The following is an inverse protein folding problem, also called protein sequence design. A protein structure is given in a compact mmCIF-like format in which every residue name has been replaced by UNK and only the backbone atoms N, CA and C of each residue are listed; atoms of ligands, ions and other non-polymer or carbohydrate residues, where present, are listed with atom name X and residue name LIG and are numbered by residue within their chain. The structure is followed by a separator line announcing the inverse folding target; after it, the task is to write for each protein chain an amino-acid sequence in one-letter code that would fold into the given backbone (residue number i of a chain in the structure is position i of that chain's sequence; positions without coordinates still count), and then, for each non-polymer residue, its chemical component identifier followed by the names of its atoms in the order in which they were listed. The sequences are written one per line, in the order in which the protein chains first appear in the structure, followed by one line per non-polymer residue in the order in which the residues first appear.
data_IF_310430310355
#
_entry.id   IF_310430310355
#
_cell.length_a   1.000
_cell.length_b   1.000
_cell.length_c   1.000
_cell.angle_alpha   90.00
_cell.angle_beta   90.00
_cell.angle_gamma   90.00
#
_symmetry.space_group_name_H-M   'P 1'
#
loop_
_entity.id
_entity.type
_entity.pdbx_description
1 polymer ?
#
# COMPACT_ATOMS: atom_id res chain seq x y z
N UNK A 1 -17.70 23.70 16.40
CA UNK A 1 -17.54 23.39 14.98
C UNK A 1 -17.01 22.14 14.89
N UNK A 2 -17.90 20.92 14.84
CA UNK A 2 -17.45 19.72 14.79
C UNK A 2 -16.79 19.50 13.13
N UNK A 3 -15.88 18.94 12.82
CA UNK A 3 -14.98 18.85 11.46
C UNK A 3 -15.56 17.51 11.25
N UNK A 4 -17.25 17.81 10.37
CA UNK A 4 -17.24 16.61 9.40
C UNK A 4 -16.04 15.85 8.83
N UNK A 5 -15.55 15.15 9.36
CA UNK A 5 -14.62 13.92 8.50
C UNK A 5 -15.17 13.93 7.27
N UNK A 6 -14.91 13.93 5.80
CA UNK A 6 -15.58 13.95 4.77
C UNK A 6 -14.59 12.26 4.53
N UNK A 7 -15.63 11.93 3.90
CA UNK A 7 -15.68 10.49 3.40
C UNK A 7 -14.02 9.83 2.64
N UNK A 8 -14.01 8.70 3.18
CA UNK A 8 -13.09 8.31 2.71
C UNK A 8 -13.45 6.50 1.72
N UNK A 9 -13.10 6.26 0.22
CA UNK A 9 -13.55 5.73 -0.58
C UNK A 9 -12.74 5.01 -0.76
N UNK A 10 -12.92 3.54 -1.27
CA UNK A 10 -12.15 2.31 -2.34
C UNK A 10 -12.88 2.57 -3.56
N UNK A 11 -12.16 2.94 -4.52
CA UNK A 11 -12.43 2.51 -5.79
C UNK A 11 -12.17 1.47 -6.86
N UNK A 12 -12.96 1.08 -8.00
CA UNK A 12 -11.93 0.57 -8.96
C UNK A 12 -13.15 0.31 -10.44
N UNK A 13 -12.35 0.90 -11.04
CA UNK A 13 -13.33 1.06 -12.79
C UNK A 13 -13.43 -0.11 -13.71
N UNK A 14 -14.34 -0.33 -14.44
CA UNK A 14 -13.87 -1.40 -15.57
C UNK A 14 -14.73 0.13 -16.75
N UNK A 15 -14.23 -0.51 -17.89
CA UNK A 15 -13.93 0.32 -18.94
C UNK A 15 -15.03 -0.51 -20.01
N UNK A 16 -15.41 0.53 -21.01
CA UNK A 16 -16.42 0.32 -22.11
C UNK A 16 -15.23 -0.58 -23.16
N UNK A 17 -13.89 -0.12 -23.52
CA UNK A 17 -13.10 -0.31 -24.62
C UNK A 17 -11.73 -0.83 -24.06
N UNK A 18 -10.79 -1.86 -24.72
CA UNK A 18 -9.77 -1.89 -24.45
C UNK A 18 -8.92 -0.86 -24.85
N UNK A 19 -7.52 -0.98 -25.08
CA UNK A 19 -6.26 0.03 -24.83
C UNK A 19 -6.18 0.07 -26.56
N UNK A 20 -6.32 -1.13 -27.29
CA UNK A 20 -6.00 -1.33 -28.64
C UNK A 20 -7.33 -0.25 -29.53
N UNK A 21 -8.52 -0.35 -28.92
CA UNK A 21 -9.83 0.23 -29.28
C UNK A 21 -9.30 1.51 -29.86
N UNK A 22 -8.76 2.81 -28.89
CA UNK A 22 -8.37 3.73 -28.27
C UNK A 22 -6.70 3.88 -28.71
N UNK A 23 -6.26 3.46 -29.09
CA UNK A 23 -4.62 3.68 -29.96
C UNK A 23 -3.68 3.91 -28.70
N UNK A 24 -4.18 2.83 -27.75
CA UNK A 24 -2.69 2.33 -26.98
C UNK A 24 -3.12 3.18 -25.46
N UNK A 25 -2.04 3.44 -24.77
CA UNK A 25 -2.24 3.99 -23.30
C UNK A 25 -2.59 5.45 -23.23
N UNK A 26 -1.75 6.08 -23.97
CA UNK A 26 -1.36 7.83 -24.37
C UNK A 26 -3.10 8.31 -24.49
N UNK A 27 -4.31 7.63 -24.83
CA UNK A 27 -5.53 7.99 -25.13
C UNK A 27 -6.64 7.47 -24.08
N UNK A 28 -6.52 7.09 -22.11
CA UNK A 28 -6.66 6.73 -21.32
C UNK A 28 -7.97 7.20 -21.17
N UNK A 29 -8.29 8.27 -21.60
CA UNK A 29 -9.29 9.25 -21.08
C UNK A 29 -10.20 8.29 -22.16
N UNK A 30 -9.95 8.08 -23.35
CA UNK A 30 -11.11 7.66 -24.18
C UNK A 30 -11.76 5.95 -24.25
N UNK A 31 -11.14 5.57 -22.84
CA UNK A 31 -11.45 4.15 -23.21
C UNK A 31 -12.86 4.18 -22.68
N UNK A 32 -13.55 5.02 -21.64
CA UNK A 32 -15.12 5.25 -21.18
C UNK A 32 -14.69 4.37 -20.07
N UNK A 33 -15.95 4.79 -19.23
CA UNK A 33 -16.22 4.09 -17.48
C UNK A 33 -17.63 2.83 -18.29
N UNK A 34 -17.28 1.39 -18.18
CA UNK A 34 -18.65 0.87 -18.18
C UNK A 34 -19.79 0.74 -16.49
N UNK A 35 -18.92 0.30 -15.43
CA UNK A 35 -19.15 0.60 -14.51
C UNK A 35 -17.69 1.05 -13.35
N UNK A 36 -18.03 2.02 -12.42
CA UNK A 36 -17.19 2.54 -11.29
C UNK A 36 -17.74 1.91 -10.15
N UNK A 37 -16.96 0.53 -9.26
CA UNK A 37 -17.22 0.24 -8.03
C UNK A 37 -16.68 1.58 -7.15
N UNK A 38 -17.42 1.50 -6.09
CA UNK A 38 -17.06 2.60 -4.84
C UNK A 38 -17.48 1.38 -3.39
N UNK A 39 -16.70 1.68 -2.84
CA UNK A 39 -17.39 1.34 -1.36
C UNK A 39 -17.02 2.48 -0.31
N UNK A 40 -18.13 3.27 0.84
CA UNK A 40 -17.78 4.81 1.38
C UNK A 40 -17.66 4.14 2.71
N UNK A 41 -16.76 4.50 3.28
CA UNK A 41 -16.29 4.35 5.11
C UNK A 41 -17.36 4.82 5.47
N UNK A 42 -17.88 6.23 5.11
CA UNK A 42 -19.16 6.80 5.56
C UNK A 42 -20.18 6.25 5.91
N UNK A 43 -20.52 6.11 4.94
CA UNK A 43 -21.53 5.22 4.40
C UNK A 43 -21.95 3.61 4.86
N UNK A 44 -20.35 2.60 4.93
CA UNK A 44 -20.13 1.49 5.07
C UNK A 44 -21.58 0.87 4.02
N UNK A 45 -21.19 0.95 2.98
CA UNK A 45 -21.62 0.52 1.75
C UNK A 45 -20.76 0.94 0.33
N UNK A 46 -21.40 -0.65 -0.10
CA UNK A 46 -21.37 -0.63 -1.36
C UNK A 46 -22.23 0.31 -2.61
N UNK A 47 -21.24 0.84 -3.76
CA UNK A 47 -22.13 1.23 -4.83
C UNK A 47 -21.92 1.09 -6.34
N UNK A 48 -22.40 0.79 -7.11
CA UNK A 48 -22.20 0.95 -8.42
C UNK A 48 -22.54 1.61 -9.40
N UNK A 49 -22.04 2.32 -9.85
CA UNK A 49 -22.46 3.58 -10.77
C UNK A 49 -22.38 2.98 -12.56
N UNK A 50 -23.39 2.67 -13.36
CA UNK A 50 -22.86 2.97 -14.75
C UNK A 50 -22.78 4.62 -15.09
N UNK A 51 -22.17 4.37 -16.57
CA UNK A 51 -21.93 5.59 -17.00
C UNK A 51 -23.08 6.73 -16.96
N UNK A 52 -24.05 6.57 -16.90
CA UNK A 52 -24.95 7.16 -16.88
C UNK A 52 -25.34 7.79 -15.61
N UNK A 53 -25.04 7.12 -14.14
CA UNK A 53 -25.19 7.81 -13.09
C UNK A 53 -23.59 8.26 -12.89
N UNK A 54 -22.67 8.51 -13.13
CA UNK A 54 -21.75 8.99 -13.06
C UNK A 54 -21.77 10.43 -12.39
N UNK A 55 -22.50 11.21 -12.62
CA UNK A 55 -23.26 12.58 -11.71
C UNK A 55 -23.42 12.13 -10.66
N UNK A 56 -24.15 11.23 -10.03
CA UNK A 56 -24.26 10.71 -8.77
C UNK A 56 -22.57 10.50 -8.03
N UNK A 57 -21.57 10.07 -8.72
CA UNK A 57 -20.30 9.64 -8.11
C UNK A 57 -19.57 10.71 -7.98
N UNK A 58 -19.59 11.95 -8.94
CA UNK A 58 -19.19 13.25 -9.00
C UNK A 58 -19.69 14.29 -7.41
N UNK A 59 -21.03 13.93 -7.33
CA UNK A 59 -21.43 14.56 -5.83
C UNK A 59 -21.09 13.78 -4.68
N UNK A 60 -20.44 12.35 -4.82
CA UNK A 60 -19.54 11.47 -4.12
C UNK A 60 -18.51 12.20 -3.32
N UNK A 61 -17.76 11.89 -4.43
CA UNK A 61 -16.34 12.96 -5.16
C UNK A 61 -16.07 13.89 -4.56
N UNK A 62 -17.43 15.02 -4.35
CA UNK A 62 -16.99 16.27 -3.96
C UNK A 62 -16.61 16.39 -2.30
N UNK A 63 -17.56 15.08 -1.72
CA UNK A 63 -17.25 14.98 -0.29
C UNK A 63 -16.29 14.22 0.06
N UNK A 64 -15.32 13.63 -0.58
CA UNK A 64 -14.38 12.61 -0.31
C UNK A 64 -12.88 13.63 -0.01
N UNK A 65 -12.19 13.22 1.21
CA UNK A 65 -10.96 13.51 1.42
C UNK A 65 -9.59 12.39 1.04
N UNK A 66 -10.35 10.98 1.05
CA UNK A 66 -9.43 10.50 0.51
C UNK A 66 -9.82 9.17 0.03
N UNK A 67 -9.42 8.66 -1.63
CA UNK A 67 -9.46 7.73 -2.24
C UNK A 67 -8.40 6.58 -2.37
N UNK A 68 -8.99 5.39 -2.07
CA UNK A 68 -7.86 3.90 -2.12
C UNK A 68 -8.44 3.43 -3.31
N UNK A 69 -7.36 3.11 -4.25
CA UNK A 69 -7.39 2.07 -5.15
C UNK A 69 -6.15 0.98 -5.60
N UNK A 70 -6.09 -0.21 -6.54
CA UNK A 70 -5.08 -0.99 -6.99
C UNK A 70 -4.84 -0.60 -8.43
N UNK A 71 -3.64 0.69 -8.58
CA UNK A 71 -2.78 1.02 -9.41
C UNK A 71 -3.80 2.13 -10.10
N UNK A 72 -4.64 3.02 -9.32
CA UNK A 72 -5.46 4.09 -9.17
C UNK A 72 -4.76 4.92 -10.26
N UNK A 73 -3.87 5.32 -9.67
CA UNK A 73 -2.71 6.89 -9.90
C UNK A 73 -2.85 6.59 -11.56
N UNK A 74 -2.45 5.64 -12.62
CA UNK A 74 -1.79 5.35 -13.66
C UNK A 74 -3.18 4.94 -14.20
N UNK A 75 -4.48 4.11 -13.80
CA UNK A 75 -5.72 3.63 -14.50
C UNK A 75 -6.62 4.70 -14.17
N UNK A 76 -7.33 4.53 -12.69
CA UNK A 76 -8.33 5.10 -12.90
C UNK A 76 -8.69 6.10 -12.54
N UNK A 77 -7.86 7.50 -12.07
CA UNK A 77 -8.02 8.01 -11.84
C UNK A 77 -8.06 9.38 -13.21
N UNK A 78 -6.66 8.57 -14.57
CA UNK A 78 -6.79 9.07 -15.59
C UNK A 78 -8.25 9.01 -16.30
N UNK A 79 -8.88 8.24 -16.21
CA UNK A 79 -10.13 7.39 -16.72
C UNK A 79 -11.65 8.50 -16.51
N UNK A 80 -11.53 8.60 -15.22
CA UNK A 80 -12.28 9.66 -14.25
C UNK A 80 -12.30 10.75 -14.94
N UNK A 81 -11.28 11.10 -15.02
CA UNK A 81 -10.96 12.70 -15.45
C UNK A 81 -11.34 12.91 -17.07
N UNK A 82 -11.75 11.98 -17.90
CA UNK A 82 -13.03 12.06 -18.76
C UNK A 82 -14.48 12.62 -18.25
N UNK A 83 -15.06 12.18 -16.97
CA UNK A 83 -16.15 12.84 -16.17
C UNK A 83 -16.08 13.62 -15.42
N UNK A 84 -15.41 13.88 -14.72
CA UNK A 84 -15.04 14.39 -13.16
C UNK A 84 -14.15 15.46 -13.48
N UNK A 85 -14.53 16.81 -12.80
CA UNK A 85 -13.62 17.64 -12.86
C UNK A 85 -12.44 17.61 -12.09
N UNK A 86 -10.91 18.14 -12.99
CA UNK A 86 -9.67 17.89 -12.48
C UNK A 86 -9.41 18.31 -11.40
N UNK A 87 -10.40 19.46 -10.52
CA UNK A 87 -10.00 20.22 -9.83
C UNK A 87 -10.89 19.73 -8.49
N UNK A 88 -11.64 18.85 -8.35
CA UNK A 88 -11.94 17.71 -7.68
C UNK A 88 -11.25 16.86 -7.86
N UNK A 89 -10.84 15.62 -8.70
CA UNK A 89 -9.67 14.92 -8.04
C UNK A 89 -8.43 15.06 -7.66
N UNK A 90 -7.90 16.28 -7.78
CA UNK A 90 -7.04 17.11 -7.31
C UNK A 90 -7.34 17.48 -6.08
N UNK A 91 -8.14 17.35 -5.50
CA UNK A 91 -8.01 17.93 -4.06
C UNK A 91 -8.55 16.61 -3.01
N UNK A 92 -8.40 15.37 -3.35
CA UNK A 92 -8.23 14.17 -2.94
C UNK A 92 -7.07 13.69 -2.98
N UNK A 93 -7.09 12.92 -1.47
CA UNK A 93 -5.20 12.54 -1.48
C UNK A 93 -6.23 10.94 -1.77
N UNK A 94 -4.49 10.16 -2.24
CA UNK A 94 -4.94 9.02 -3.34
C UNK A 94 -4.02 8.13 -2.01
N UNK A 95 -4.27 6.73 -2.04
CA UNK A 95 -3.40 5.71 -1.69
C UNK A 95 -3.64 4.70 -2.79
N UNK A 96 -2.76 3.86 -3.67
CA UNK A 96 -2.22 3.18 -4.63
C UNK A 96 -1.70 2.49 -3.93
N UNK A 97 -2.07 1.00 -3.90
CA UNK A 97 -1.94 -0.09 -3.24
C UNK A 97 -0.18 -1.14 -4.13
N UNK A 98 -0.65 -0.79 -5.51
CA UNK A 98 0.05 -1.18 -6.23
C UNK A 98 1.27 -0.33 -6.27
N UNK A 99 1.01 0.79 -6.45
CA UNK A 99 2.01 1.63 -6.47
C UNK A 99 3.10 1.70 -5.00
N UNK A 100 2.37 1.85 -4.37
CA UNK A 100 3.24 1.29 -2.71
C UNK A 100 3.96 -0.17 -3.21
N UNK A 101 3.25 -1.38 -3.25
CA UNK A 101 3.91 -2.31 -3.38
C UNK A 101 5.47 -2.70 -4.74
N UNK A 102 4.94 -2.08 -5.41
CA UNK A 102 6.00 -1.64 -6.81
C UNK A 102 6.95 -1.15 -6.37
N UNK A 103 6.83 0.27 -5.58
CA UNK A 103 8.00 0.72 -5.09
C UNK A 103 8.79 0.03 -3.75
N UNK A 104 8.15 -0.82 -3.30
CA UNK A 104 8.79 -1.38 -1.91
C UNK A 104 9.58 -2.67 -3.00
N UNK A 105 8.72 -3.62 -3.75
CA UNK A 105 9.72 -4.88 -4.52
C UNK A 105 10.42 -4.73 -5.83
N UNK A 106 10.11 -3.46 -6.27
CA UNK A 106 11.10 -3.08 -8.04
C UNK A 106 10.43 -4.02 -9.12
N UNK A 107 9.13 -4.46 -8.91
CA UNK A 107 8.28 -5.19 -10.10
C UNK A 107 6.93 -5.02 -9.72
N UNK A 108 6.32 -5.51 -10.19
CA UNK A 108 4.60 -5.82 -10.44
C UNK A 108 4.10 -6.28 -9.63
N UNK A 109 3.10 -6.38 -9.12
CA UNK A 109 2.39 -7.52 -8.19
C UNK A 109 0.69 -7.34 -8.81
N UNK A 110 -0.37 -8.50 -9.10
CA UNK A 110 -1.62 -8.40 -9.14
C UNK A 110 -2.06 -8.36 -8.07
N UNK A 111 -3.78 -7.88 -8.03
CA UNK A 111 -4.44 -7.59 -6.89
C UNK A 111 -4.75 -9.34 -6.20
N UNK A 112 -5.25 -9.73 -7.50
CA UNK A 112 -5.84 -11.31 -6.42
C UNK A 112 -4.37 -12.00 -5.96
N UNK A 113 -3.12 -11.97 -6.54
CA UNK A 113 -1.94 -12.58 -5.85
C UNK A 113 -1.71 -11.93 -4.37
N UNK A 114 -1.42 -10.46 -4.58
CA UNK A 114 -1.87 -9.75 -2.89
C UNK A 114 -2.74 -10.58 -2.13
N UNK A 115 -4.09 -10.25 -2.33
CA UNK A 115 -5.29 -10.48 -1.89
C UNK A 115 -5.48 -12.24 -1.32
N UNK A 116 -4.96 -13.12 -1.82
CA UNK A 116 -4.30 -14.64 -1.58
C UNK A 116 -3.40 -14.67 -0.65
N UNK A 117 -2.53 -14.12 -1.07
CA UNK A 117 -1.47 -14.28 0.42
C UNK A 117 -1.51 -13.84 1.15
N UNK A 118 -2.31 -12.51 1.39
CA UNK A 118 -2.43 -11.97 2.39
C UNK A 118 -3.83 -11.91 3.29
N UNK A 119 -5.29 -12.13 2.34
CA UNK A 119 -6.27 -12.69 3.21
C UNK A 119 -6.75 -13.77 3.07
N UNK A 120 -6.03 -15.05 2.33
CA UNK A 120 -6.15 -16.31 1.75
C UNK A 120 -7.50 -16.25 1.37
N UNK A 121 -8.14 -15.23 0.28
CA UNK A 121 -8.97 -15.00 -0.41
C UNK A 121 -8.43 -14.55 -1.57
N UNK A 122 -9.05 -15.34 -2.62
CA UNK A 122 -8.71 -15.19 -4.01
C UNK A 122 -10.17 -14.56 -4.68
N UNK A 123 -9.94 -14.03 -6.03
CA UNK A 123 -11.03 -13.88 -6.83
C UNK A 123 -11.90 -15.52 -7.19
N UNK A 124 -13.24 -14.87 -7.23
CA UNK A 124 -14.48 -16.08 -7.22
C UNK A 124 -14.02 -16.84 -8.60
N UNK A 125 -13.96 -15.87 -9.69
CA UNK A 125 -13.96 -15.73 -11.18
C UNK A 125 -12.22 -15.32 -11.61
N UNK A 126 -12.34 -16.04 -13.11
CA UNK A 126 -11.21 -15.64 -13.93
C UNK A 126 -11.69 -14.24 -14.42
N UNK A 127 -10.30 -13.17 -13.91
CA UNK A 127 -10.76 -11.78 -14.61
C UNK A 127 -10.22 -11.67 -16.01
N UNK A 128 -10.70 -11.95 -17.21
CA UNK A 128 -10.92 -12.66 -18.68
C UNK A 128 -12.39 -11.30 -18.99
N UNK A 129 -13.09 -11.38 -18.88
CA UNK A 129 -14.23 -11.22 -18.92
C UNK A 129 -15.08 -9.85 -18.84
N UNK A 130 -14.74 -8.73 -18.08
CA UNK A 130 -15.72 -7.38 -17.79
C UNK A 130 -16.05 -7.08 -19.09
N UNK A 131 -14.95 -6.62 -20.13
CA UNK A 131 -15.24 -5.99 -21.28
C UNK A 131 -15.42 -6.79 -22.19
N UNK A 132 -15.81 -8.27 -22.60
CA UNK A 132 -16.66 -8.95 -23.28
C UNK A 132 -18.26 -8.64 -22.62
N UNK A 133 -18.52 -9.29 -21.02
CA UNK A 133 -19.89 -9.13 -20.45
C UNK A 133 -20.78 -7.85 -20.71
N UNK A 134 -19.45 -6.33 -20.83
CA UNK A 134 -19.96 -5.29 -21.03
C UNK A 134 -20.63 -5.63 -22.09
N UNK A 135 -19.81 -5.86 -23.40
CA UNK A 135 -19.99 -6.12 -24.99
C UNK A 135 -21.46 -6.64 -25.22
N UNK A 136 -21.47 -8.00 -24.34
CA UNK A 136 -22.73 -8.58 -24.37
C UNK A 136 -23.82 -8.10 -23.48
N UNK A 137 -24.09 -6.37 -22.92
CA UNK A 137 -25.11 -6.11 -22.53
C UNK A 137 -25.04 -7.26 -20.94
N UNK A 138 -24.24 -7.83 -20.50
CA UNK A 138 -24.40 -8.46 -18.77
C UNK A 138 -23.61 -7.46 -17.48
N UNK A 139 -24.36 -6.22 -17.57
CA UNK A 139 -24.11 -5.66 -16.97
C UNK A 139 -23.81 -5.65 -15.30
N UNK A 140 -25.32 -6.75 -15.30
CA UNK A 140 -24.60 -7.55 -13.66
C UNK A 140 -23.75 -8.12 -13.41
N UNK A 141 -22.62 -8.75 -14.20
CA UNK A 141 -21.35 -9.44 -14.28
C UNK A 141 -20.94 -8.24 -13.87
N UNK A 142 -20.38 -7.50 -14.80
CA UNK A 142 -19.66 -6.37 -14.50
C UNK A 142 -19.51 -5.14 -13.34
N UNK A 143 -20.73 -5.11 -12.47
CA UNK A 143 -21.03 -4.67 -11.31
C UNK A 143 -20.90 -5.49 -10.66
N UNK A 144 -20.62 -7.07 -10.40
CA UNK A 144 -20.58 -8.05 -9.23
C UNK A 144 -18.94 -7.93 -9.58
N UNK A 145 -19.07 -7.80 -10.37
CA UNK A 145 -16.79 -8.13 -10.75
C UNK A 145 -16.28 -6.69 -10.32
N UNK A 146 -17.08 -5.70 -10.80
CA UNK A 146 -16.15 -4.79 -9.93
C UNK A 146 -16.29 -4.25 -8.08
N UNK A 147 -17.69 -5.13 -7.87
CA UNK A 147 -17.82 -4.77 -6.47
C UNK A 147 -16.50 -5.24 -5.88
N UNK A 148 -16.62 -6.86 -6.24
CA UNK A 148 -15.68 -8.13 -5.70
C UNK A 148 -14.11 -6.92 -5.79
N UNK A 149 -13.74 -6.38 -6.74
CA UNK A 149 -12.06 -5.75 -6.79
C UNK A 149 -12.30 -4.92 -5.75
N UNK A 150 -13.71 -4.24 -5.34
CA UNK A 150 -13.32 -3.19 -4.51
C UNK A 150 -13.47 -3.43 -3.60
N UNK A 151 -14.52 -4.67 -3.04
CA UNK A 151 -14.23 -5.14 -1.67
C UNK A 151 -12.71 -5.75 -1.30
N UNK A 152 -12.40 -6.27 -1.91
CA UNK A 152 -10.48 -7.08 -2.47
C UNK A 152 -9.89 -6.00 -1.99
N UNK A 153 -9.86 -4.65 -2.66
CA UNK A 153 -9.04 -3.54 -2.03
C UNK A 153 -9.48 -3.30 -0.71
N UNK A 154 -10.28 -2.85 -0.59
CA UNK A 154 -10.92 -2.66 1.06
C UNK A 154 -9.98 -3.58 2.43
N UNK A 155 -10.66 -4.84 1.53
CA UNK A 155 -9.95 -5.63 2.85
C UNK A 155 -8.70 -5.85 3.12
N UNK A 156 -7.98 -5.64 1.14
CA UNK A 156 -6.09 -5.28 1.53
C UNK A 156 -6.27 -4.35 2.43
N UNK A 157 -6.32 -2.92 1.96
CA UNK A 157 -6.02 -1.84 2.68
C UNK A 157 -6.14 -1.95 3.70
N UNK A 158 -7.09 -2.22 4.40
CA UNK A 158 -7.51 -2.43 6.20
C UNK A 158 -6.68 -3.50 7.23
N UNK A 159 -6.38 -4.52 6.00
CA UNK A 159 -5.38 -5.75 6.78
C UNK A 159 -3.86 -5.00 6.48
N UNK A 160 -3.66 -4.08 5.78
CA UNK A 160 -2.36 -3.24 6.04
C UNK A 160 -2.06 -2.21 6.55
N UNK A 161 -2.88 -1.86 6.70
CA UNK A 161 -3.31 -0.61 7.75
C UNK A 161 -3.64 -0.68 9.36
N UNK A 162 -3.73 -1.77 9.40
CA UNK A 162 -3.75 -2.81 10.84
C UNK A 162 -2.60 -3.50 10.75
N UNK A 163 -1.80 -3.97 9.97
CA UNK A 163 -1.19 -5.05 10.36
C UNK A 163 0.39 -4.67 10.00
N UNK A 164 0.39 -3.01 9.02
CA UNK A 164 1.44 -2.11 8.56
C UNK A 164 2.32 -3.31 7.60
N UNK A 165 1.70 -4.08 6.82
CA UNK A 165 2.71 -4.76 5.61
C UNK A 165 0.93 -5.57 4.87
N UNK A 166 1.48 -5.76 3.31
CA UNK A 166 0.30 -6.62 3.25
C UNK A 166 1.67 -8.03 2.61
N UNK A 167 1.24 -9.33 2.06
CA UNK A 167 1.64 -10.75 1.81
C UNK A 167 1.77 -10.54 0.12
N UNK A 168 2.55 -11.19 -0.46
CA UNK A 168 3.08 -11.57 -1.82
C UNK A 168 3.44 -13.02 -1.75
N UNK A 169 3.31 -13.30 -2.93
CA UNK A 169 3.84 -15.16 -3.73
C UNK A 169 4.96 -14.87 -4.04
N UNK A 170 6.71 -14.90 -3.97
CA UNK A 170 7.52 -14.36 -4.69
C UNK A 170 7.48 -15.74 -5.98
N UNK A 171 7.91 -15.18 -6.87
CA UNK A 171 7.95 -15.91 -8.21
C UNK A 171 9.28 -16.80 -8.14
N UNK A 172 9.98 -16.47 -7.37
CA UNK A 172 11.50 -17.05 -7.41
C UNK A 172 12.24 -17.92 -6.89
N UNK A 173 11.65 -18.05 -5.33
CA UNK A 173 11.36 -19.14 -4.52
C UNK A 173 10.15 -19.70 -4.21
N UNK A 174 9.30 -19.10 -4.09
CA UNK A 174 7.58 -19.72 -4.48
C UNK A 174 6.83 -19.77 -2.75
N UNK A 175 8.10 -18.84 -1.75
CA UNK A 175 7.56 -18.33 -0.49
C UNK A 175 6.76 -17.16 -0.45
N UNK A 176 6.10 -17.16 0.69
CA UNK A 176 4.89 -15.81 1.12
C UNK A 176 5.79 -14.71 1.58
N UNK A 177 5.98 -13.52 1.01
CA UNK A 177 6.95 -12.44 1.71
C UNK A 177 6.36 -11.24 2.08
N UNK A 178 6.39 -10.82 2.94
CA UNK A 178 5.83 -9.38 3.17
C UNK A 178 6.16 -8.19 2.45
N UNK A 179 5.49 -7.14 2.47
CA UNK A 179 5.48 -5.54 1.48
C UNK A 179 5.30 -4.92 2.90
N UNK A 180 5.77 -4.56 3.53
CA UNK A 180 5.63 -3.14 4.56
C UNK A 180 5.06 -1.94 3.98
N UNK A 181 3.88 -1.51 4.87
CA UNK A 181 2.98 -0.70 4.22
C UNK A 181 3.05 0.53 5.69
N UNK A 182 2.54 1.61 4.89
CA UNK A 182 2.67 2.80 6.58
C UNK A 182 1.10 3.95 5.98
N UNK A 183 -0.03 2.60 5.62
CA UNK A 183 -1.15 3.14 5.17
C UNK A 183 -2.07 3.95 7.33
N UNK A 184 -1.34 3.64 8.07
CA UNK A 184 -2.23 3.68 9.83
C UNK A 184 -1.64 5.39 9.90
N UNK A 185 -2.41 6.23 9.42
CA UNK A 185 -2.67 7.55 10.07
C UNK A 185 -1.49 9.00 9.84
N UNK A 186 -1.37 10.20 10.20
CA UNK A 186 -0.25 10.78 10.19
C UNK A 186 1.14 10.20 10.53
N UNK A 187 2.17 10.27 9.82
CA UNK A 187 3.43 9.91 10.77
C UNK A 187 4.30 11.41 11.28
N UNK A 188 4.41 11.55 12.32
CA UNK A 188 4.62 13.00 13.03
C UNK A 188 6.35 13.06 12.56
N UNK A 189 6.86 12.50 11.87
CA UNK A 189 8.67 12.08 12.31
C UNK A 189 8.88 11.04 11.42
N UNK A 190 9.62 11.17 10.29
CA UNK A 190 9.66 10.00 9.08
C UNK A 190 10.95 9.10 10.03
N UNK A 191 10.78 8.20 10.08
CA UNK A 191 11.32 6.66 10.71
C UNK A 191 13.00 6.74 10.54
N UNK A 192 13.31 7.11 9.33
CA UNK A 192 14.63 7.32 9.07
C UNK A 192 15.17 8.57 9.51
N UNK A 193 14.43 9.40 10.26
CA UNK A 193 14.62 10.70 11.06
C UNK A 193 15.24 9.97 12.88
N UNK A 194 14.43 9.57 13.02
CA UNK A 194 14.31 9.10 14.76
C UNK A 194 15.12 8.14 14.57
N UNK A 195 15.48 7.43 13.70
CA UNK A 195 16.86 6.29 14.02
C UNK A 195 17.93 6.46 13.47
N UNK A 196 18.08 8.21 13.03
CA UNK A 196 19.54 8.78 13.04
C UNK A 196 19.61 9.50 14.28
N UNK A 197 18.39 9.92 14.56
CA UNK A 197 18.58 10.81 16.42
C UNK A 197 18.78 9.49 17.40
N UNK A 198 18.64 8.35 17.35
CA UNK A 198 19.22 7.14 17.95
C UNK A 198 20.67 6.73 18.00
N UNK A 199 21.12 7.43 16.69
CA UNK A 199 22.66 7.31 16.46
C UNK A 199 23.01 8.10 16.99
N UNK A 200 23.21 9.73 16.51
CA UNK A 200 23.44 10.61 17.14
C UNK A 200 23.88 10.89 18.67
N UNK A 201 22.71 10.68 19.18
CA UNK A 201 22.26 11.29 20.76
C UNK A 201 22.67 9.94 21.44
N UNK A 202 23.08 8.42 20.87
CA UNK A 202 23.65 7.56 21.51
C UNK A 202 21.98 6.96 22.77
N UNK A 203 20.90 7.01 21.99
CA UNK A 203 19.90 6.69 22.70
C UNK A 203 18.98 5.25 22.06
N UNK A 204 18.70 3.94 22.84
CA UNK A 204 18.00 3.01 22.19
C UNK A 204 16.62 3.64 21.72
N UNK A 205 16.78 2.83 20.62
CA UNK A 205 15.02 3.20 19.36
C UNK A 205 14.28 2.12 19.52
N UNK A 206 12.78 2.06 19.99
CA UNK A 206 11.86 0.67 19.51
C UNK A 206 11.44 0.86 18.41
N UNK A 207 11.34 -0.05 17.88
CA UNK A 207 10.62 -0.29 16.29
C UNK A 207 9.99 -1.41 16.47
N UNK A 208 9.28 -0.88 15.26
CA UNK A 208 7.93 -2.15 14.53
C UNK A 208 8.58 -2.35 13.82
N UNK A 209 9.07 -3.44 12.95
CA UNK A 209 10.10 -4.03 12.07
C UNK A 209 9.03 -5.23 11.91
N UNK A 210 8.96 -5.02 10.20
CA UNK A 210 8.24 -5.95 9.54
C UNK A 210 8.97 -7.07 8.90
N UNK A 211 9.29 -8.57 9.36
CA UNK A 211 10.27 -9.40 8.73
C UNK A 211 9.45 -9.36 7.40
N UNK A 212 11.13 -10.31 6.23
CA UNK A 212 10.02 -10.65 5.45
C UNK A 212 9.28 -11.88 4.98
N UNK A 213 9.97 -12.73 5.90
CA UNK A 213 9.22 -14.02 6.34
C UNK A 213 8.64 -14.21 7.69
N UNK A 214 7.53 -15.13 7.45
CA UNK A 214 7.02 -15.60 9.14
C UNK A 214 7.92 -16.79 9.51
N UNK A 215 9.18 -16.04 10.20
CA UNK A 215 9.87 -17.19 10.13
C UNK A 215 9.31 -18.14 12.17
N UNK A 216 8.87 -19.67 12.19
CA UNK A 216 8.40 -19.79 13.24
C UNK A 216 7.28 -19.57 13.86
N UNK A 217 6.34 -19.08 12.49
CA UNK A 217 4.87 -18.47 13.04
C UNK A 217 4.68 -17.74 14.20
N UNK A 218 5.70 -16.42 14.81
CA UNK A 218 5.71 -15.14 15.43
C UNK A 218 5.31 -14.41 14.69
N UNK A 219 4.77 -14.55 13.37
CA UNK A 219 4.12 -13.39 12.63
C UNK A 219 5.30 -12.03 12.17
N UNK A 220 4.64 -11.29 11.33
CA UNK A 220 5.94 -10.76 10.50
C UNK A 220 5.77 -9.50 11.20
N UNK A 221 5.10 -8.83 11.50
CA UNK A 221 5.41 -7.75 12.87
C UNK A 221 5.84 -7.85 13.87
N UNK A 222 7.06 -7.39 14.38
CA UNK A 222 7.86 -7.44 15.63
C UNK A 222 8.26 -6.48 16.12
N UNK A 223 8.12 -6.09 17.33
CA UNK A 223 8.31 -4.73 18.45
C UNK A 223 10.38 -5.32 18.65
N UNK A 224 10.71 -3.90 18.27
CA UNK A 224 12.54 -4.33 18.98
C UNK A 224 12.93 -3.50 19.80
N UNK A 225 13.87 -3.50 20.52
CA UNK A 225 14.64 -2.47 21.15
C UNK A 225 15.59 -2.50 20.45
N UNK A 226 16.68 -1.70 19.86
CA UNK A 226 18.08 -1.68 19.16
C UNK A 226 19.07 -0.13 19.80
N UNK A 227 19.82 -0.75 19.83
CA UNK A 227 20.95 0.48 19.23
C UNK A 227 21.59 0.58 18.52
N UNK A 228 21.48 1.58 17.79
CA UNK A 228 21.83 1.85 16.23
C UNK A 228 23.48 2.18 15.82
N UNK A 229 24.06 1.24 15.81
CA UNK A 229 25.58 1.62 15.44
C UNK A 229 26.20 2.45 14.10
N UNK A 230 25.39 1.38 13.19
CA UNK A 230 25.70 2.46 12.07
C UNK A 230 24.50 2.31 10.91
N UNK A 231 24.27 3.11 9.82
CA UNK A 231 23.21 3.22 9.17
C UNK A 231 24.45 3.47 8.06
N UNK A 232 24.10 2.36 6.84
CA UNK A 232 24.86 2.56 5.90
C UNK A 232 23.76 3.10 4.41
N UNK A 233 24.46 3.78 3.59
CA UNK A 233 23.98 4.42 2.19
C UNK A 233 22.40 3.55 1.45
N UNK A 234 22.74 2.43 1.84
CA UNK A 234 21.73 1.69 0.92
C UNK A 234 20.22 1.30 1.99
N UNK A 235 20.41 1.98 3.23
CA UNK A 235 19.21 2.17 4.06
C UNK A 235 19.85 0.75 4.92
N UNK A 236 20.35 -0.16 5.15
CA UNK A 236 20.79 -0.69 5.90
C UNK A 236 21.21 -0.29 7.36
N UNK A 237 20.65 -1.26 8.49
CA UNK A 237 21.38 -0.46 10.01
C UNK A 237 21.93 -1.75 10.88
N UNK A 238 23.04 -1.26 11.15
CA UNK A 238 23.47 -2.24 12.24
C UNK A 238 23.33 -1.98 13.42
N UNK A 239 22.42 -2.95 14.22
CA UNK A 239 22.35 -2.40 15.92
C UNK A 239 22.02 -3.58 16.35
N UNK A 240 22.50 -3.51 17.94
CA UNK A 240 22.18 -4.38 18.81
C UNK A 240 20.93 -4.51 19.12
N UNK A 241 20.05 -5.88 18.95
CA UNK A 241 19.36 -6.23 19.25
C UNK A 241 18.92 -6.83 20.50
N UNK A 242 18.21 -6.03 21.53
CA UNK A 242 18.12 -6.81 22.85
C UNK A 242 17.29 -7.97 22.94
N UNK A 243 16.46 -8.34 22.11
CA UNK A 243 15.52 -9.14 22.13
C UNK A 243 16.44 -10.41 22.00
N UNK A 244 17.01 -10.21 20.58
CA UNK A 244 18.16 -11.02 20.39
C UNK A 244 19.57 -11.68 20.79
N UNK A 245 20.01 -10.65 21.40
CA UNK A 245 21.14 -9.75 22.53
C UNK A 245 22.27 -10.37 21.69
N UNK A 246 21.81 -9.70 20.47
CA UNK A 246 23.30 -9.67 19.43
C UNK A 246 23.19 -8.80 18.67
N UNK A 247 24.36 -8.01 17.63
CA UNK A 247 24.48 -7.20 16.58
C UNK A 247 23.13 -8.28 15.15
N UNK A 248 22.52 -7.07 15.02
CA UNK A 248 21.45 -7.59 13.93
C UNK A 248 21.36 -6.49 12.53
N UNK A 249 21.49 -6.83 11.62
CA UNK A 249 21.10 -6.11 9.86
C UNK A 249 19.90 -6.08 9.98
N UNK A 250 19.18 -4.68 10.02
CA UNK A 250 17.91 -4.14 9.78
C UNK A 250 18.16 -3.15 8.54
N UNK A 251 16.64 -3.50 7.75
CA UNK A 251 16.93 -2.41 6.71
C UNK A 251 15.38 -1.56 7.13
N UNK A 252 16.15 -0.06 6.71
CA UNK A 252 15.25 1.37 7.04
C UNK A 252 13.71 1.05 6.40
N UNK A 253 13.73 0.45 5.24
CA UNK A 253 12.37 0.43 4.38
C UNK A 253 11.71 -0.77 5.15
N UNK A 254 11.54 -1.45 6.13
CA UNK A 254 11.12 -3.21 6.57
C UNK A 254 10.33 -2.20 8.30
N UNK A 255 10.73 -0.90 8.85
CA UNK A 255 10.48 -0.31 9.82
C UNK A 255 9.05 0.42 9.69
N UNK A 256 8.50 0.20 10.48
CA UNK A 256 6.89 0.93 10.20
C UNK A 256 6.88 2.00 11.22
N UNK A 257 7.40 1.78 12.23
CA UNK A 257 6.97 2.68 13.54
C UNK A 257 8.81 2.84 13.80
N UNK A 258 8.98 4.16 14.39
CA UNK A 258 10.51 4.35 15.35
C UNK A 258 10.24 5.17 16.64
N UNK A 259 10.19 5.22 17.74
CA UNK A 259 10.33 5.58 18.94
C UNK A 259 11.67 6.23 19.19
N UNK A 260 12.31 6.82 19.56
CA UNK A 260 13.62 7.29 20.43
C UNK A 260 13.10 7.55 21.98
N UNK A 261 14.06 6.44 23.06
CA UNK A 261 13.85 6.42 24.03
C UNK A 261 15.17 7.27 25.08
N UNK A 262 14.67 7.61 26.19
CA UNK A 262 15.38 8.17 27.19
C UNK A 262 16.48 7.22 27.48
N UNK A 263 16.56 5.88 27.56
CA UNK A 263 17.89 4.91 27.22
C UNK A 263 19.46 5.08 26.81
N UNK A 264 20.41 5.42 27.10
CA UNK A 264 21.60 5.67 26.97
C UNK A 264 22.23 4.10 26.51
N UNK A 265 23.25 4.00 25.05
CA UNK A 265 23.66 3.11 25.49
C UNK A 265 25.51 3.64 25.10
N UNK A 266 26.55 2.66 25.55
CA UNK A 266 27.65 2.44 24.44
C UNK A 266 27.96 1.97 23.84
N UNK A 267 28.71 2.05 22.74
CA UNK A 267 29.16 1.54 21.65
C UNK A 267 30.70 0.82 22.15
N UNK A 268 30.45 -0.53 22.49
CA UNK A 268 31.85 -1.10 22.53
C UNK A 268 33.27 -0.34 21.64
N UNK A 269 33.83 -0.31 22.28
CA UNK A 269 35.61 0.58 21.65
C UNK A 269 35.77 -0.06 20.67
N UNK A 270 35.67 -0.88 20.43
CA UNK A 270 36.16 -2.15 19.03
C UNK A 270 35.63 -2.29 17.88
N UNK A 271 34.59 -1.57 17.51
CA UNK A 271 34.41 -1.40 16.45
C UNK A 271 35.15 -0.69 15.03
N UNK A 272 36.06 0.00 16.19
CA UNK A 272 36.68 1.41 15.28
C UNK A 272 38.07 0.71 14.55
N UNK A 273 38.77 -0.91 14.70
CA UNK A 273 39.31 -1.20 13.96
C UNK A 273 38.79 -2.23 12.76
N UNK A 274 38.89 -1.96 11.59
CA UNK A 274 38.28 -2.71 10.81
C UNK A 274 38.17 -1.50 9.33
N UNK A 275 38.73 -0.39 9.15
CA UNK A 275 38.94 0.08 8.11
C UNK A 275 40.21 0.93 7.81
N UNK A 276 41.89 0.22 8.37
CA UNK A 276 42.57 0.42 8.04
C UNK A 276 44.13 -0.77 8.16
N UNK A 277 43.02 -1.88 7.77
CA UNK A 277 43.98 -3.38 7.80
C UNK A 277 43.58 -3.73 6.67
N UNK A 278 44.08 -3.25 5.39
CA UNK A 278 43.95 -3.30 4.89
C UNK A 278 44.54 -2.59 2.74
N UNK A 279 45.64 -2.20 3.66
CA UNK A 279 47.07 -1.65 2.54
C UNK A 279 48.14 -2.50 2.34
#
# INVERSE_FOLDING_TARGET
MLYLMRDTLIIDLETKKAFAEVGGEKNIRDLGISVAGVYSYAKDAFFAFEEHELSQLTEMLKETDHIIGFNIIHFDIPVLEAYVDKAILASIALTDIFADAVKFLGHRVGLDGVAKATLGMGKSGHGLEALEWFRQGRMADVKEYCLDDVRLTRDLYEYGKKNGHVLFESYIDHKIHSIPVAWAGLVAEPVGAIVAKGLAERKKVAIEYVSSQDANNEGFKKTRLIEVRQIKPNGEIEAYCHLRRDVRLFRLGRITKAELTDEPYAIPQDVQHSLFAGS
#
